data_IF_984426163404
#
_entry.id   IF_984426163404
#
_cell.length_a   1.000
_cell.length_b   1.000
_cell.length_c   1.000
_cell.angle_alpha   90.00
_cell.angle_beta   90.00
_cell.angle_gamma   90.00
#
_symmetry.space_group_name_H-M   'P 1'
#
loop_
_entity.id
_entity.type
_entity.pdbx_description
1 polymer ?
#
# COMPACT_ATOMS: atom_id res chain seq x y z
N UNK A 1 -2.55 -17.76 -7.25
CA UNK A 1 -1.96 -16.47 -7.61
C UNK A 1 -0.52 -16.01 -7.50
N UNK A 2 0.12 -16.33 -8.54
CA UNK A 2 1.53 -15.77 -8.44
C UNK A 2 1.73 -14.13 -9.16
N UNK A 3 2.27 -13.94 -7.94
CA UNK A 3 2.91 -12.38 -7.81
C UNK A 3 4.02 -12.29 -9.02
N UNK A 4 4.00 -11.49 -9.62
CA UNK A 4 4.66 -11.63 -11.01
C UNK A 4 6.01 -10.58 -10.26
N UNK A 5 6.10 -9.39 -9.63
CA UNK A 5 6.69 -9.20 -8.56
C UNK A 5 6.51 -8.69 -7.08
N UNK A 6 7.46 -9.21 -6.31
CA UNK A 6 7.26 -8.56 -4.92
C UNK A 6 8.63 -7.87 -4.51
N UNK A 7 8.15 -6.62 -3.25
CA UNK A 7 9.25 -6.19 -3.22
C UNK A 7 9.08 -4.57 -1.96
N UNK A 8 9.96 -4.25 -1.59
CA UNK A 8 9.67 -2.94 -1.21
C UNK A 8 9.87 -2.01 -2.15
N UNK A 9 8.98 -0.96 -2.14
CA UNK A 9 8.61 0.10 -2.91
C UNK A 9 9.32 1.13 -2.76
N UNK A 10 9.22 1.62 -1.09
CA UNK A 10 9.26 2.87 -0.09
C UNK A 10 9.73 2.45 1.15
N UNK A 11 10.49 3.30 1.53
CA UNK A 11 10.36 3.24 3.24
C UNK A 11 10.88 4.91 3.66
N UNK A 12 10.56 5.09 4.65
CA UNK A 12 11.01 6.24 5.26
C UNK A 12 12.03 6.40 6.49
N UNK A 13 12.69 6.81 6.65
CA UNK A 13 13.87 7.07 7.71
C UNK A 13 13.19 8.16 8.48
N UNK A 14 13.60 8.76 9.90
CA UNK A 14 12.81 9.57 10.31
C UNK A 14 13.60 9.69 11.48
N UNK A 15 13.98 11.11 11.95
CA UNK A 15 15.08 11.54 13.29
C UNK A 15 14.48 12.54 13.82
N UNK A 16 14.65 13.03 15.44
CA UNK A 16 13.94 13.91 15.77
C UNK A 16 15.88 14.59 15.99
N UNK A 17 15.15 16.38 15.70
CA UNK A 17 16.14 17.29 15.63
C UNK A 17 15.79 18.38 16.69
N UNK A 18 16.49 19.57 17.36
CA UNK A 18 16.30 20.50 17.67
C UNK A 18 15.67 21.36 16.65
N UNK A 19 15.19 22.23 17.35
CA UNK A 19 14.72 23.36 16.67
C UNK A 19 15.74 23.70 15.59
N UNK A 20 16.79 24.39 16.19
CA UNK A 20 18.19 25.01 15.57
C UNK A 20 19.28 23.98 14.80
N UNK A 21 19.00 22.62 15.56
CA UNK A 21 19.88 21.88 14.36
C UNK A 21 18.48 21.82 12.80
N UNK A 22 17.77 21.73 12.71
CA UNK A 22 16.92 21.97 11.56
C UNK A 22 16.55 23.41 10.35
N UNK A 23 16.78 24.43 10.96
CA UNK A 23 17.18 25.28 10.92
C UNK A 23 18.88 26.09 10.10
N UNK A 24 19.62 25.21 10.52
CA UNK A 24 20.84 24.81 10.23
C UNK A 24 20.67 24.76 9.45
N UNK A 25 20.11 23.39 8.92
CA UNK A 25 19.85 22.04 7.47
C UNK A 25 19.37 23.05 6.75
N UNK A 26 18.09 24.22 6.88
CA UNK A 26 17.30 24.78 5.85
C UNK A 26 18.49 26.06 5.61
N UNK A 27 19.06 25.92 6.34
CA UNK A 27 19.52 27.76 5.88
C UNK A 27 21.14 27.10 4.81
N UNK A 28 21.62 26.31 4.88
CA UNK A 28 22.57 25.75 4.30
C UNK A 28 22.04 24.73 2.77
N UNK A 29 20.73 24.93 2.61
CA UNK A 29 20.38 23.93 1.74
C UNK A 29 19.20 24.86 0.82
N UNK A 30 19.24 24.64 -0.19
CA UNK A 30 17.76 25.35 -1.25
C UNK A 30 16.70 24.40 -0.85
N UNK A 31 15.95 25.07 0.71
CA UNK A 31 14.77 24.40 0.83
C UNK A 31 13.79 24.75 0.40
N UNK A 32 12.53 24.72 -0.09
CA UNK A 32 11.29 24.79 -0.58
C UNK A 32 10.50 24.89 0.66
N UNK A 33 9.65 25.98 1.18
CA UNK A 33 8.61 25.67 2.18
C UNK A 33 7.89 25.83 1.88
N UNK A 34 6.93 23.99 1.94
CA UNK A 34 5.68 23.31 1.31
C UNK A 34 4.55 23.82 2.33
N UNK A 35 4.64 24.62 3.34
CA UNK A 35 3.37 25.12 4.05
C UNK A 35 3.26 24.99 5.70
N UNK A 36 2.25 25.58 6.69
CA UNK A 36 2.57 25.31 7.68
C UNK A 36 1.11 24.48 7.95
N UNK A 37 1.65 24.15 9.21
CA UNK A 37 0.45 23.22 10.44
C UNK A 37 -0.40 24.32 10.21
N UNK A 38 -2.08 23.49 10.90
CA UNK A 38 -3.24 24.43 10.51
C UNK A 38 -3.04 25.27 11.76
N UNK A 39 -2.14 25.67 12.74
CA UNK A 39 -2.40 26.47 13.89
C UNK A 39 -0.63 27.28 14.00
N UNK A 40 -0.54 26.86 12.99
CA UNK A 40 0.91 27.71 12.70
C UNK A 40 2.27 27.26 13.45
N UNK A 41 2.07 26.05 14.19
CA UNK A 41 3.09 25.89 15.17
C UNK A 41 4.20 24.53 14.59
N UNK A 42 3.94 24.53 13.06
CA UNK A 42 5.15 23.88 12.42
C UNK A 42 5.51 24.38 11.41
N UNK A 43 6.21 24.23 10.77
CA UNK A 43 6.44 24.40 9.05
C UNK A 43 7.18 23.44 8.51
N UNK A 44 6.76 22.99 7.21
CA UNK A 44 7.22 21.88 6.36
C UNK A 44 8.21 22.48 5.12
N UNK A 45 9.29 21.62 5.41
CA UNK A 45 10.14 22.68 4.36
C UNK A 45 10.84 20.73 3.54
N UNK A 46 10.87 20.91 2.11
CA UNK A 46 11.62 20.15 1.16
C UNK A 46 12.91 20.38 0.67
N UNK A 47 13.51 19.22 0.77
CA UNK A 47 15.08 19.27 -0.32
C UNK A 47 14.69 18.68 -1.67
N UNK A 48 14.63 18.96 -2.67
CA UNK A 48 14.28 17.99 -3.81
C UNK A 48 15.56 17.56 -4.67
N UNK A 49 16.59 18.18 -4.39
CA UNK A 49 17.37 17.57 -5.51
C UNK A 49 18.15 16.32 -5.90
N UNK A 50 17.69 15.47 -4.77
CA UNK A 50 17.93 13.73 -4.56
C UNK A 50 16.67 13.23 -5.09
N UNK A 51 15.57 14.11 -5.86
CA UNK A 51 14.08 13.23 -6.01
C UNK A 51 14.28 12.81 -7.48
N UNK A 52 14.72 13.04 -8.10
CA UNK A 52 15.04 12.20 -9.53
C UNK A 52 15.64 10.89 -9.01
N UNK A 53 16.57 10.80 -8.11
CA UNK A 53 17.14 9.91 -7.61
C UNK A 53 16.87 9.02 -6.39
N UNK A 54 14.91 9.31 -6.48
CA UNK A 54 14.32 8.49 -5.37
C UNK A 54 13.98 9.10 -4.21
N UNK A 55 15.29 9.83 -3.74
CA UNK A 55 15.14 10.28 -2.05
C UNK A 55 14.50 11.27 -1.66
N UNK A 56 13.40 12.04 -1.54
CA UNK A 56 12.54 13.25 -1.10
C UNK A 56 13.08 13.74 0.82
N UNK A 57 13.70 14.43 1.06
CA UNK A 57 14.02 14.59 2.66
C UNK A 57 12.78 16.01 2.66
N UNK A 58 12.02 15.75 4.09
CA UNK A 58 11.11 16.65 4.41
C UNK A 58 11.47 17.05 5.91
N UNK A 59 11.41 18.20 6.24
CA UNK A 59 11.61 18.79 7.42
C UNK A 59 9.92 19.02 8.07
N UNK A 60 10.04 18.63 9.43
CA UNK A 60 9.36 19.58 10.36
C UNK A 60 9.60 20.68 11.03
N UNK A 61 9.62 21.74 11.23
CA UNK A 61 10.28 22.87 12.07
C UNK A 61 9.55 22.93 13.15
N UNK A 62 9.14 22.67 14.14
CA UNK A 62 8.25 22.75 15.05
C UNK A 62 8.77 24.15 16.16
N UNK A 63 7.47 24.60 16.54
CA UNK A 63 8.06 26.15 17.60
C UNK A 63 7.37 25.17 19.05
N UNK A 64 8.25 26.13 19.96
CA UNK A 64 8.07 25.92 21.74
C UNK A 64 8.54 24.24 22.21
N UNK A 65 7.88 23.66 22.83
CA UNK A 65 8.22 22.10 23.05
C UNK A 65 7.97 21.07 22.51
N UNK A 66 7.60 21.29 20.88
CA UNK A 66 6.96 20.33 20.02
C UNK A 66 8.65 19.76 19.06
N UNK A 67 9.25 19.09 18.94
CA UNK A 67 10.04 17.70 18.07
C UNK A 67 9.89 18.20 16.89
N UNK A 68 11.02 18.92 16.35
CA UNK A 68 11.58 18.86 14.76
C UNK A 68 11.59 17.80 14.12
N UNK A 69 11.34 17.80 13.00
CA UNK A 69 12.10 15.86 12.35
C UNK A 69 12.80 15.94 10.85
N UNK A 70 13.45 15.43 10.93
CA UNK A 70 13.94 15.27 9.67
C UNK A 70 13.29 13.95 9.29
N UNK A 71 12.94 13.63 7.62
CA UNK A 71 12.48 12.18 7.25
C UNK A 71 13.09 12.22 6.02
N UNK A 72 13.52 10.79 5.51
CA UNK A 72 13.78 10.76 4.36
C UNK A 72 12.74 9.41 3.78
N UNK A 73 12.26 9.81 2.74
CA UNK A 73 11.53 9.13 1.78
C UNK A 73 12.53 8.67 0.79
N UNK A 74 12.68 7.43 0.56
CA UNK A 74 13.42 6.77 -0.10
C UNK A 74 12.58 5.73 -0.99
N UNK A 75 13.01 5.47 -2.56
CA UNK A 75 12.81 4.77 -3.24
C UNK A 75 13.90 3.72 -3.26
N UNK A 76 14.18 2.32 -2.77
CA UNK A 76 15.91 1.50 -2.79
C UNK A 76 15.93 1.69 -4.06
N UNK A 77 15.11 1.20 -5.07
CA UNK A 77 15.23 0.81 -6.67
C UNK A 77 15.81 2.37 -7.26
N UNK A 78 14.69 3.36 -7.26
CA UNK A 78 15.41 4.28 -7.64
C UNK A 78 16.74 4.71 -7.32
N UNK A 79 17.12 4.54 -6.12
CA UNK A 79 18.38 5.36 -5.26
C UNK A 79 19.45 4.58 -6.20
N UNK A 80 20.01 3.25 -5.94
CA UNK A 80 20.45 2.35 -6.55
C UNK A 80 20.63 2.61 -7.83
N UNK A 81 19.74 2.75 -9.00
CA UNK A 81 19.92 2.83 -10.05
C UNK A 81 20.25 4.22 -10.47
N UNK A 82 20.13 5.16 -9.39
CA UNK A 82 20.16 6.48 -9.96
C UNK A 82 19.40 7.69 -11.04
N UNK A 83 18.40 6.45 -11.02
CA UNK A 83 17.35 7.73 -11.69
C UNK A 83 15.98 7.15 -11.32
N UNK A 84 14.78 7.55 -11.93
CA UNK A 84 13.70 7.11 -11.59
C UNK A 84 13.13 5.96 -11.96
N UNK A 85 12.61 5.15 -10.99
CA UNK A 85 12.19 3.51 -11.17
C UNK A 85 11.15 3.23 -10.53
N UNK A 86 10.16 3.36 -11.55
CA UNK A 86 8.61 3.88 -10.23
C UNK A 86 7.99 1.88 -10.91
N UNK A 87 8.50 1.13 -11.80
CA UNK A 87 8.00 -0.28 -11.44
C UNK A 87 8.34 -1.24 -10.65
N UNK A 88 10.11 -1.05 -10.76
CA UNK A 88 10.79 -1.56 -10.05
C UNK A 88 10.57 -1.96 -8.47
N UNK A 89 10.89 -3.01 -7.88
CA UNK A 89 11.06 -2.95 -6.45
C UNK A 89 11.99 -3.43 -6.15
N UNK A 90 12.49 -2.73 -4.94
CA UNK A 90 13.88 -3.05 -4.25
C UNK A 90 13.17 -5.00 -3.36
N UNK A 91 14.39 -5.71 -3.58
CA UNK A 91 14.29 -7.36 -3.05
C UNK A 91 15.36 -7.27 -2.31
N UNK A 92 15.21 -8.94 -1.54
CA UNK A 92 15.89 -9.26 -0.63
C UNK A 92 17.87 -9.69 -1.16
N UNK A 93 17.65 -9.69 -2.10
CA UNK A 93 19.29 -9.79 -2.93
C UNK A 93 19.57 -8.65 -3.23
N UNK A 94 19.06 -7.72 -3.55
CA UNK A 94 19.71 -6.48 -4.04
C UNK A 94 21.05 -5.46 -3.29
N UNK A 95 20.93 -4.77 -3.39
CA UNK A 95 22.54 -3.96 -2.73
C UNK A 95 22.04 -3.30 -1.57
N UNK A 96 21.79 -3.71 -0.50
CA UNK A 96 21.53 -3.00 0.65
C UNK A 96 22.46 -2.23 1.62
N UNK A 97 23.73 -2.78 0.88
CA UNK A 97 25.20 -1.87 1.35
C UNK A 97 25.46 -0.71 0.64
N UNK A 98 25.30 -0.80 -0.72
CA UNK A 98 25.36 0.53 -1.60
C UNK A 98 24.16 1.38 -1.15
N UNK A 99 23.21 0.92 -1.17
CA UNK A 99 21.92 2.15 -0.54
C UNK A 99 22.05 2.69 0.80
N UNK A 100 23.10 1.67 1.57
CA UNK A 100 23.23 2.53 3.02
C UNK A 100 24.33 3.55 2.69
N UNK A 101 25.19 3.28 1.61
CA UNK A 101 26.87 4.13 1.49
C UNK A 101 26.00 5.31 0.83
N UNK A 102 24.92 5.40 -0.13
CA UNK A 102 24.33 6.55 -0.82
C UNK A 102 23.56 7.04 0.28
N UNK A 103 22.96 6.55 1.07
CA UNK A 103 21.92 7.66 2.19
C UNK A 103 22.97 8.36 2.98
N UNK A 104 23.98 7.36 3.44
CA UNK A 104 25.11 8.54 4.36
C UNK A 104 25.91 9.66 3.09
N UNK A 105 26.50 9.57 2.11
CA UNK A 105 26.66 10.81 1.40
C UNK A 105 25.61 11.81 1.78
N UNK A 106 23.95 11.25 1.11
CA UNK A 106 23.66 12.03 1.04
C UNK A 106 23.00 13.43 2.39
N UNK A 107 23.47 12.43 3.60
CA UNK A 107 23.35 13.01 4.60
C UNK A 107 23.96 14.17 5.22
N UNK A 108 25.54 13.42 4.68
CA UNK A 108 26.86 14.38 4.64
C UNK A 108 26.53 15.68 3.84
N UNK A 109 25.83 15.53 2.46
CA UNK A 109 25.93 16.86 1.16
C UNK A 109 25.61 17.64 2.61
N UNK A 110 24.10 17.56 2.80
CA UNK A 110 22.79 18.14 3.25
C UNK A 110 23.48 18.81 4.47
N UNK A 111 24.46 18.53 4.96
CA UNK A 111 24.82 19.03 6.62
C UNK A 111 24.56 18.54 7.67
N UNK A 112 23.81 17.00 7.49
CA UNK A 112 23.29 16.36 8.88
C UNK A 112 24.75 15.55 9.20
N UNK A 113 25.40 15.48 10.65
CA UNK A 113 26.53 15.07 10.84
C UNK A 113 26.21 13.46 11.72
N UNK A 114 25.26 14.01 11.60
CA UNK A 114 24.51 12.34 13.05
C UNK A 114 24.38 10.60 11.95
N UNK A 115 25.13 10.34 12.64
CA UNK A 115 25.49 8.66 11.93
C UNK A 115 23.97 7.59 11.45
N UNK A 116 23.86 7.72 10.35
CA UNK A 116 22.26 7.10 9.43
C UNK A 116 21.78 5.65 10.76
N UNK A 117 22.58 5.03 12.02
CA UNK A 117 22.29 4.67 12.56
C UNK A 117 21.11 4.95 13.99
N UNK A 118 21.14 6.39 13.96
CA UNK A 118 20.08 6.95 14.71
C UNK A 118 18.69 7.19 14.15
N UNK A 119 18.92 6.93 12.60
CA UNK A 119 17.60 6.85 12.20
C UNK A 119 16.47 5.91 12.41
N UNK A 120 15.20 6.02 12.35
CA UNK A 120 14.28 4.97 12.82
C UNK A 120 13.41 5.23 11.14
N UNK A 121 13.52 3.58 11.23
CA UNK A 121 12.40 3.23 10.13
C UNK A 121 10.83 3.14 10.56
N UNK A 122 10.41 4.76 9.95
CA UNK A 122 8.90 5.29 10.47
C UNK A 122 7.88 4.33 9.78
N UNK A 123 8.12 3.86 8.02
CA UNK A 123 7.19 3.71 7.43
C UNK A 123 7.82 2.37 6.30
N UNK A 124 7.43 1.20 6.02
CA UNK A 124 7.70 0.71 5.13
C UNK A 124 6.82 0.11 3.99
N UNK A 125 6.56 0.41 2.90
CA UNK A 125 5.74 0.26 1.86
C UNK A 125 6.28 -1.38 1.00
N UNK A 126 5.42 -2.38 1.62
CA UNK A 126 5.64 -4.13 1.27
C UNK A 126 4.02 -3.73 -0.42
N UNK A 127 5.23 -4.09 -1.61
CA UNK A 127 4.11 -4.28 -3.31
C UNK A 127 4.58 -5.40 -3.64
N UNK A 128 3.27 -5.78 -4.26
CA UNK A 128 3.36 -6.47 -5.15
C UNK A 128 2.79 -5.83 -6.55
N UNK A 129 3.33 -5.69 -7.58
CA UNK A 129 2.77 -5.73 -9.04
C UNK A 129 2.58 -7.34 -9.76
N UNK A 130 1.26 -6.69 -10.17
CA UNK A 130 0.89 -7.82 -10.99
C UNK A 130 0.20 -7.09 -12.54
N UNK A 131 0.85 -7.73 -13.34
CA UNK A 131 0.41 -8.20 -14.50
C UNK A 131 -0.39 -8.00 -15.40
N UNK A 132 -1.10 -7.72 -16.05
CA UNK A 132 -2.39 -8.14 -16.82
C UNK A 132 -2.07 -7.73 -18.49
N UNK A 133 -2.92 -8.63 -19.36
CA UNK A 133 -2.75 -7.98 -20.72
C UNK A 133 -3.55 -6.73 -20.98
N UNK A 134 -4.78 -6.16 -20.29
CA UNK A 134 -5.63 -4.92 -20.46
C UNK A 134 -5.61 -4.35 -19.31
N UNK A 135 -5.92 -3.27 -19.81
CA UNK A 135 -6.41 -2.56 -18.37
C UNK A 135 -7.70 -2.91 -18.33
N UNK A 136 -8.27 -3.39 -18.69
CA UNK A 136 -9.99 -3.68 -18.53
C UNK A 136 -10.10 -5.05 -17.34
N UNK A 137 -8.85 -5.59 -17.43
CA UNK A 137 -8.65 -6.62 -16.46
C UNK A 137 -7.95 -5.94 -15.18
N UNK A 138 -7.60 -4.84 -14.97
CA UNK A 138 -6.77 -4.78 -13.62
C UNK A 138 -8.08 -3.87 -13.18
N UNK A 139 -9.37 -3.08 -13.90
CA UNK A 139 -10.42 -2.32 -13.67
C UNK A 139 -11.35 -3.46 -13.01
N UNK A 140 -11.33 -4.85 -13.59
CA UNK A 140 -12.29 -6.08 -12.85
C UNK A 140 -11.95 -6.05 -11.99
N UNK A 141 -10.29 -6.47 -11.14
CA UNK A 141 -9.93 -6.92 -10.16
C UNK A 141 -10.17 -5.71 -8.98
N UNK A 142 -9.81 -4.44 -9.71
CA UNK A 142 -9.51 -3.56 -8.73
C UNK A 142 -11.78 -3.48 -8.29
N UNK A 143 -12.36 -3.35 -9.11
CA UNK A 143 -13.25 -3.43 -8.78
C UNK A 143 -13.98 -4.46 -7.43
N UNK A 144 -13.32 -5.66 -7.69
CA UNK A 144 -13.62 -6.98 -6.60
C UNK A 144 -13.00 -6.35 -5.42
N UNK A 145 -11.90 -5.83 -5.12
CA UNK A 145 -11.05 -5.35 -3.86
C UNK A 145 -12.49 -4.18 -3.61
N UNK A 146 -12.93 -3.58 -3.75
CA UNK A 146 -14.34 -2.28 -3.95
C UNK A 146 -15.15 -2.57 -3.33
N UNK A 147 -15.59 -4.47 -3.26
CA UNK A 147 -16.55 -4.44 -3.53
C UNK A 147 -16.21 -6.32 -2.11
N UNK A 148 -14.84 -6.20 -1.58
CA UNK A 148 -14.59 -6.83 -0.77
C UNK A 148 -15.00 -6.79 0.28
N UNK A 149 -14.94 -8.16 1.17
CA UNK A 149 -15.86 -7.93 2.68
C UNK A 149 -15.15 -7.45 3.63
N UNK A 150 -15.66 -6.27 4.68
CA UNK A 150 -14.55 -5.26 5.31
C UNK A 150 -14.04 -6.18 6.47
N UNK A 151 -12.83 -5.47 6.53
CA UNK A 151 -12.10 -6.16 8.26
C UNK A 151 -12.23 -5.00 8.87
N UNK A 152 -12.57 -5.84 9.92
CA UNK A 152 -13.47 -5.07 11.44
C UNK A 152 -11.64 -4.42 11.99
N UNK A 153 -11.96 -3.20 12.24
CA UNK A 153 -11.18 -2.13 12.57
C UNK A 153 -10.69 -0.90 11.89
N UNK A 154 -10.88 -1.50 10.42
CA UNK A 154 -10.23 -0.98 8.82
C UNK A 154 -11.15 -0.10 8.55
N UNK A 155 -11.08 1.37 8.11
CA UNK A 155 -12.15 1.77 7.21
C UNK A 155 -11.51 2.07 5.19
N UNK A 156 -12.70 2.40 5.02
CA UNK A 156 -12.12 2.89 3.62
C UNK A 156 -11.78 3.95 3.58
N UNK A 157 -10.77 4.52 2.99
CA UNK A 157 -10.25 6.19 2.93
C UNK A 157 -10.21 6.46 1.20
N UNK A 158 -11.52 7.50 1.34
CA UNK A 158 -11.61 7.71 -0.28
C UNK A 158 -10.49 9.17 -0.16
N UNK A 159 -10.06 9.48 -1.58
CA UNK A 159 -9.68 10.68 -2.08
C UNK A 159 -10.55 12.14 -1.99
N UNK A 160 -11.88 11.60 -1.91
CA UNK A 160 -13.30 12.81 -1.84
C UNK A 160 -13.16 13.32 -1.17
N UNK A 161 -12.90 12.00 0.33
CA UNK A 161 -12.97 12.83 1.78
C UNK A 161 -12.14 13.77 2.09
N UNK A 162 -11.29 13.97 1.63
CA UNK A 162 -9.64 14.67 1.97
C UNK A 162 -9.57 16.09 1.45
N UNK A 163 -9.84 16.18 0.10
CA UNK A 163 -9.90 17.31 -0.56
C UNK A 163 -11.77 18.31 -1.11
N UNK A 164 -11.75 19.23 -1.20
CA UNK A 164 -12.93 19.80 -1.70
C UNK A 164 -13.62 18.80 -2.64
N UNK A 165 -14.84 18.54 -2.97
CA UNK A 165 -15.45 17.77 -4.23
C UNK A 165 -14.97 18.26 -5.36
N UNK A 166 -13.62 17.99 -5.60
CA UNK A 166 -13.33 18.50 -7.38
C UNK A 166 -13.51 17.03 -7.73
N UNK A 167 -13.49 17.23 -9.32
CA UNK A 167 -13.69 15.99 -10.39
C UNK A 167 -12.39 15.05 -10.24
N UNK A 168 -11.09 15.76 -9.55
CA UNK A 168 -9.54 15.13 -10.12
C UNK A 168 -9.97 14.00 -8.94
N UNK A 169 -10.41 14.25 -7.92
CA UNK A 169 -10.68 13.05 -6.28
C UNK A 169 -11.77 11.82 -6.70
N UNK A 170 -12.49 12.66 -7.26
CA UNK A 170 -13.53 11.55 -8.00
C UNK A 170 -12.93 10.52 -8.71
N UNK A 171 -12.02 10.97 -10.13
CA UNK A 171 -11.16 9.93 -10.86
C UNK A 171 -10.16 9.21 -10.33
N UNK A 172 -9.93 9.86 -8.93
CA UNK A 172 -8.41 9.32 -8.31
C UNK A 172 -9.58 7.54 -8.03
N UNK A 173 -10.31 7.43 -7.07
CA UNK A 173 -11.53 6.56 -6.66
C UNK A 173 -11.71 5.81 -7.49
N UNK A 174 -11.93 6.24 -9.18
CA UNK A 174 -12.27 5.30 -9.89
C UNK A 174 -10.84 4.09 -9.73
N UNK A 175 -9.28 4.67 -9.83
CA UNK A 175 -8.57 3.96 -10.01
C UNK A 175 -7.81 3.59 -8.61
N UNK A 176 -8.01 3.46 -7.99
CA UNK A 176 -7.65 2.90 -6.99
C UNK A 176 -8.62 2.61 -5.81
N UNK A 177 -8.18 2.09 -4.05
CA UNK A 177 -8.64 2.13 -3.19
C UNK A 177 -8.00 1.61 -1.84
N UNK A 178 -8.63 2.03 -1.01
CA UNK A 178 -7.29 2.54 0.13
C UNK A 178 -8.26 2.05 1.48
N UNK A 179 -7.73 1.23 1.74
CA UNK A 179 -8.17 0.68 3.72
C UNK A 179 -7.06 1.03 4.63
N UNK A 180 -7.64 1.57 6.10
CA UNK A 180 -6.46 1.83 6.99
C UNK A 180 -7.33 1.54 8.11
N UNK A 181 -6.08 0.69 9.32
CA UNK A 181 -7.01 0.18 10.42
C UNK A 181 -6.72 1.78 11.37
N UNK A 182 -7.67 1.81 12.51
CA UNK A 182 -8.48 2.35 13.28
C UNK A 182 -6.96 3.63 14.27
N UNK A 183 -5.70 2.68 14.24
CA UNK A 183 -4.28 3.00 14.67
C UNK A 183 -3.84 3.56 13.97
N UNK A 184 -4.08 3.77 12.47
CA UNK A 184 -3.03 4.32 11.33
C UNK A 184 -1.77 3.77 11.45
N UNK A 185 -1.64 2.45 11.65
CA UNK A 185 -0.23 1.71 11.81
C UNK A 185 -0.49 0.74 10.80
N UNK A 186 -1.57 0.32 9.57
CA UNK A 186 -1.53 -0.19 8.60
C UNK A 186 -2.00 0.37 7.74
N UNK A 187 -1.96 0.48 6.50
CA UNK A 187 -2.74 0.82 5.12
C UNK A 187 -2.96 -0.52 4.09
N UNK A 188 -3.82 -0.25 3.59
CA UNK A 188 -3.34 -1.31 1.93
C UNK A 188 -4.52 -0.58 0.97
N UNK A 189 -3.34 -0.40 -0.04
CA UNK A 189 -3.79 0.38 -1.23
C UNK A 189 -3.88 -0.79 -2.39
N UNK A 190 -4.69 -0.82 -3.01
CA UNK A 190 -5.15 -1.13 -4.45
C UNK A 190 -5.26 -0.14 -5.47
N UNK A 191 -4.44 -0.16 -6.43
CA UNK A 191 -4.58 0.70 -7.33
C UNK A 191 -3.49 0.58 -8.79
N UNK A 192 -4.56 1.24 -10.47
CA UNK A 192 -3.90 1.01 -11.40
C UNK A 192 -2.74 1.87 -11.01
N UNK A 193 -1.47 1.57 -11.50
CA UNK A 193 0.09 2.08 -11.29
C UNK A 193 0.41 2.44 -12.86
N UNK A 194 -0.14 1.76 -13.87
CA UNK A 194 -0.04 2.50 -15.15
C UNK A 194 -0.67 3.72 -15.13
N UNK A 195 -2.26 3.66 -14.69
CA UNK A 195 -2.66 4.70 -14.75
C UNK A 195 -1.88 6.11 -13.54
N UNK A 196 -1.45 5.34 -12.47
CA UNK A 196 -1.00 6.65 -11.68
C UNK A 196 0.04 7.19 -12.25
N UNK A 197 1.21 6.64 -13.10
CA UNK A 197 2.44 6.92 -13.39
C UNK A 197 1.87 7.98 -14.90
N UNK A 198 1.10 8.25 -15.60
CA UNK A 198 0.44 8.51 -16.49
C UNK A 198 -0.09 9.81 -16.09
N UNK A 199 -1.22 9.89 -14.58
CA UNK A 199 -1.68 11.42 -14.53
C UNK A 199 -0.62 11.73 -13.36
N UNK A 200 0.43 11.49 -12.52
CA UNK A 200 0.96 11.92 -11.63
C UNK A 200 2.59 12.56 -11.99
N UNK A 201 2.98 11.89 -13.13
CA UNK A 201 4.93 11.78 -13.30
C UNK A 201 4.21 11.57 -14.99
N UNK A 202 3.21 11.86 -15.63
CA UNK A 202 3.68 12.16 -17.32
C UNK A 202 4.19 11.01 -17.84
N UNK A 203 4.46 10.10 -17.35
CA UNK A 203 4.99 8.32 -17.80
C UNK A 203 4.23 7.31 -18.39
N UNK A 204 4.05 7.32 -19.30
CA UNK A 204 3.44 6.29 -20.33
C UNK A 204 4.91 4.75 -20.31
N UNK A 205 4.06 3.79 -20.02
CA UNK A 205 4.68 2.56 -20.15
C UNK A 205 3.05 1.79 -20.99
N UNK A 206 3.56 0.28 -21.45
CA UNK A 206 2.96 -0.32 -22.29
C UNK A 206 2.53 -1.68 -21.47
N UNK A 207 2.86 -1.93 -19.73
CA UNK A 207 2.31 -2.79 -19.09
C UNK A 207 1.08 -1.74 -18.51
N UNK A 208 -0.20 -3.06 -18.10
CA UNK A 208 -0.75 -2.59 -17.41
C UNK A 208 -0.87 -3.60 -15.56
N UNK A 209 -0.74 -2.57 -14.91
CA UNK A 209 0.05 -2.84 -13.98
C UNK A 209 -1.22 -2.91 -12.49
N UNK A 210 -1.57 -4.05 -12.14
CA UNK A 210 -2.52 -3.52 -10.77
C UNK A 210 -1.35 -3.40 -9.50
N UNK A 211 -1.35 -2.60 -8.50
CA UNK A 211 -0.25 -2.69 -7.79
C UNK A 211 -1.10 -2.91 -6.04
N UNK A 212 -0.75 -3.58 -5.49
CA UNK A 212 -0.80 -3.81 -3.99
C UNK A 212 0.18 -3.53 -3.21
N UNK A 213 -0.22 -2.39 -2.34
CA UNK A 213 0.59 -1.82 -1.40
C UNK A 213 0.15 -2.02 0.03
N UNK A 214 1.01 -2.63 1.11
CA UNK A 214 0.71 -3.11 2.12
C UNK A 214 1.50 -2.11 2.68
N UNK A 215 1.46 -0.94 3.73
CA UNK A 215 1.94 0.35 4.22
C UNK A 215 2.29 -0.19 5.47
N UNK A 216 3.28 -0.54 6.41
CA UNK A 216 3.42 -0.21 7.84
C UNK A 216 3.94 0.75 8.40
N UNK A 217 3.24 1.28 9.21
CA UNK A 217 4.47 2.53 10.25
C UNK A 217 4.52 2.08 11.60
N UNK A 218 5.80 2.30 11.83
CA UNK A 218 6.45 2.40 13.31
C UNK A 218 5.80 1.48 13.80
N UNK A 219 4.81 1.27 14.64
CA UNK A 219 4.41 0.70 15.53
C UNK A 219 3.87 -0.78 14.92
N UNK A 220 3.71 -0.63 13.88
CA UNK A 220 3.65 -2.13 13.07
C UNK A 220 4.99 -3.04 12.85
N UNK A 221 5.52 -1.98 12.59
CA UNK A 221 7.26 -2.79 11.90
C UNK A 221 8.17 -3.00 12.97
N UNK A 222 7.54 -2.58 14.44
CA UNK A 222 8.62 -3.13 15.80
C UNK A 222 7.70 -4.36 16.05
N UNK A 223 6.40 -4.72 15.71
CA UNK A 223 5.49 -5.79 16.35
C UNK A 223 6.07 -6.75 15.13
N UNK A 224 6.58 -6.74 14.24
CA UNK A 224 6.38 -8.15 12.86
C UNK A 224 8.34 -8.11 13.08
N UNK A 225 8.96 -7.45 13.22
CA UNK A 225 10.57 -7.48 13.28
C UNK A 225 11.07 -7.57 14.65
N UNK A 226 12.25 -8.49 14.77
CA UNK A 226 12.95 -8.62 16.16
C UNK A 226 13.67 -7.71 16.01
N UNK A 227 14.82 -7.13 14.81
CA UNK A 227 15.83 -5.77 14.98
C UNK A 227 15.25 -4.90 15.66
N UNK A 228 16.02 -4.07 16.04
CA UNK A 228 16.06 -2.88 16.86
C UNK A 228 16.63 -1.75 15.94
N UNK A 229 17.25 -1.70 15.12
CA UNK A 229 17.98 -0.66 14.19
C UNK A 229 16.89 -0.79 13.11
N UNK A 230 17.21 0.50 11.99
CA UNK A 230 15.98 0.71 10.85
C UNK A 230 16.69 -0.55 9.74
N UNK A 231 18.27 -1.16 9.29
CA UNK A 231 18.70 -1.80 8.79
C UNK A 231 18.05 -2.85 8.57
N UNK A 232 18.21 -3.64 9.98
CA UNK A 232 17.88 -5.12 10.32
C UNK A 232 16.16 -5.18 10.19
N UNK A 233 15.25 -3.75 10.02
CA UNK A 233 14.29 -4.02 10.09
C UNK A 233 14.01 -3.90 8.71
N UNK A 234 14.65 -3.47 8.07
CA UNK A 234 14.61 -3.21 6.27
C UNK A 234 14.96 -4.49 5.34
N UNK A 235 15.71 -4.99 6.15
CA UNK A 235 15.98 -6.63 5.64
C UNK A 235 14.61 -7.65 5.78
N UNK A 236 14.46 -7.52 7.56
CA UNK A 236 13.83 -8.40 7.90
C UNK A 236 12.22 -8.54 7.23
N UNK A 237 11.52 -7.22 6.54
CA UNK A 237 10.74 -7.16 6.02
C UNK A 237 10.64 -7.31 4.79
N UNK A 238 11.56 -7.28 4.01
CA UNK A 238 11.95 -7.45 2.26
C UNK A 238 11.62 -8.48 2.33
N UNK A 239 12.33 -10.01 2.96
CA UNK A 239 12.35 -11.15 3.34
C UNK A 239 10.11 -11.64 3.39
N UNK A 240 9.70 -10.96 4.18
CA UNK A 240 8.53 -11.17 4.30
C UNK A 240 7.17 -10.69 3.46
N UNK A 241 7.28 -9.54 2.32
CA UNK A 241 6.67 -8.79 1.46
C UNK A 241 5.49 -9.74 1.25
N UNK A 242 5.75 -10.96 0.16
CA UNK A 242 4.62 -12.55 -0.04
C UNK A 242 3.72 -12.85 0.97
N UNK A 243 4.40 -13.27 2.32
CA UNK A 243 3.99 -13.39 3.56
C UNK A 243 2.87 -12.75 4.03
N UNK A 244 3.23 -11.31 4.02
CA UNK A 244 2.31 -10.39 4.94
C UNK A 244 1.15 -9.75 4.07
N UNK A 245 1.76 -10.24 2.31
CA UNK A 245 0.29 -9.62 1.79
C UNK A 245 -0.72 -10.80 1.62
N UNK A 246 -0.34 -11.76 1.38
CA UNK A 246 -1.30 -13.51 1.39
C UNK A 246 -1.85 -13.11 2.60
N UNK A 247 -1.45 -12.58 4.15
CA UNK A 247 -1.69 -12.82 4.98
C UNK A 247 -3.03 -11.54 4.88
N UNK A 248 -2.70 -10.68 4.48
CA UNK A 248 -3.58 -9.24 4.28
C UNK A 248 -4.95 -10.06 3.16
N UNK A 249 -4.55 -10.52 2.14
CA UNK A 249 -5.43 -10.69 1.32
C UNK A 249 -6.42 -12.05 1.75
N UNK A 250 -6.12 -12.99 2.28
CA UNK A 250 -6.78 -14.02 3.58
C UNK A 250 -7.68 -13.55 4.20
N UNK A 251 -6.82 -11.84 5.19
CA UNK A 251 -8.17 -11.40 5.60
C UNK A 251 -9.34 -10.58 5.20
N UNK A 252 -9.24 -10.14 3.92
CA UNK A 252 -10.26 -9.40 2.83
C UNK A 252 -11.08 -10.76 2.11
N UNK A 253 -10.90 -12.03 2.88
CA UNK A 253 -11.65 -13.02 1.85
C UNK A 253 -11.21 -12.66 0.09
N UNK A 254 -9.81 -12.22 -0.04
CA UNK A 254 -9.19 -12.31 -1.58
C UNK A 254 -8.14 -12.54 -1.99
N UNK A 255 -7.78 -13.71 -1.52
CA UNK A 255 -6.65 -14.39 -1.79
C UNK A 255 -6.79 -15.39 -3.17
N UNK A 256 -7.97 -15.52 -3.98
CA UNK A 256 -8.26 -15.70 -5.07
C UNK A 256 -9.16 -14.65 -6.05
N UNK A 257 -8.74 -13.60 -6.23
CA UNK A 257 -9.49 -12.32 -7.08
C UNK A 257 -9.10 -12.33 -8.46
N UNK A 258 -9.10 -13.71 -9.46
CA UNK A 258 -9.29 -14.02 -10.99
C UNK A 258 -10.98 -13.62 -10.83
N UNK A 259 -11.13 -13.07 -11.75
CA UNK A 259 -12.62 -12.98 -12.47
C UNK A 259 -12.93 -14.64 -13.21
N UNK A 260 -14.22 -15.08 -12.10
CA UNK A 260 -14.62 -16.14 -13.23
C UNK A 260 -16.01 -15.93 -13.47
N UNK A 261 -16.49 -16.52 -14.39
CA UNK A 261 -17.94 -16.37 -14.92
C UNK A 261 -19.35 -17.04 -13.83
N UNK A 262 -20.30 -16.40 -13.53
CA UNK A 262 -21.21 -17.27 -12.93
C UNK A 262 -21.58 -18.77 -12.79
N UNK A 263 -21.32 -18.72 -14.27
CA UNK A 263 -21.73 -20.14 -14.74
C UNK A 263 -20.32 -21.17 -14.23
N UNK A 264 -19.63 -21.26 -15.06
CA UNK A 264 -18.05 -21.41 -13.82
C UNK A 264 -18.27 -22.12 -12.49
N UNK A 265 -18.11 -20.60 -11.58
CA UNK A 265 -18.20 -20.55 -10.26
C UNK A 265 -19.28 -21.74 -9.45
N UNK A 266 -21.05 -21.28 -10.64
CA UNK A 266 -21.81 -22.16 -9.94
C UNK A 266 -21.56 -23.89 -10.29
N UNK A 267 -20.90 -24.06 -11.35
CA UNK A 267 -20.27 -25.57 -11.83
C UNK A 267 -19.14 -25.83 -10.80
N UNK A 268 -18.57 -24.98 -10.64
CA UNK A 268 -16.95 -25.60 -9.29
C UNK A 268 -18.08 -26.18 -8.05
N UNK A 269 -19.33 -25.43 -7.64
CA UNK A 269 -19.29 -25.10 -6.53
C UNK A 269 -20.53 -26.58 -6.31
N UNK A 270 -21.08 -26.93 -8.09
CA UNK A 270 -21.70 -27.93 -7.72
C UNK A 270 -20.59 -29.25 -7.64
N UNK A 271 -19.65 -28.87 -8.11
CA UNK A 271 -18.63 -30.80 -8.27
C UNK A 271 -18.00 -30.73 -7.04
N UNK A 272 -18.18 -29.23 -5.89
CA UNK A 272 -17.07 -29.55 -4.53
C UNK A 272 -17.49 -30.83 -3.74
N UNK A 273 -16.92 -30.90 -2.98
CA UNK A 273 -17.37 -31.91 -1.68
C UNK A 273 -18.72 -31.49 -0.74
N UNK A 274 -18.50 -30.32 -0.71
CA UNK A 274 -19.73 -29.67 -0.09
C UNK A 274 -21.28 -30.04 0.62
N UNK A 275 -21.41 -30.64 1.59
CA UNK A 275 -23.19 -31.13 1.70
C UNK A 275 -24.09 -30.06 0.90
N UNK A 276 -25.23 -30.91 0.62
CA UNK A 276 -25.83 -29.75 -0.38
C UNK A 276 -26.60 -28.48 0.48
N UNK A 277 -27.09 -28.53 1.78
CA UNK A 277 -27.35 -27.04 2.59
C UNK A 277 -26.28 -26.43 2.24
N UNK A 278 -25.12 -26.21 2.21
CA UNK A 278 -24.00 -25.48 1.91
C UNK A 278 -23.62 -25.15 0.62
N UNK A 279 -23.76 -26.12 -0.28
CA UNK A 279 -23.93 -25.82 -1.92
C UNK A 279 -25.16 -24.40 -2.16
N UNK A 280 -26.32 -25.12 -1.74
CA UNK A 280 -27.41 -24.26 -1.83
C UNK A 280 -27.17 -22.56 -1.07
N UNK A 281 -26.22 -22.55 -0.40
CA UNK A 281 -26.16 -21.23 0.48
C UNK A 281 -25.21 -20.39 -0.42
N UNK A 282 -23.92 -21.02 -0.75
CA UNK A 282 -22.79 -20.76 -1.74
C UNK A 282 -23.23 -20.35 -3.04
N UNK A 283 -24.62 -21.06 -4.05
CA UNK A 283 -24.78 -20.98 -5.09
C UNK A 283 -25.44 -19.21 -4.82
N UNK A 284 -26.50 -19.44 -3.68
CA UNK A 284 -27.01 -18.20 -3.24
C UNK A 284 -26.43 -16.59 -2.93
N UNK A 285 -25.16 -16.95 -2.42
CA UNK A 285 -24.20 -16.26 -2.72
C UNK A 285 -23.12 -15.53 -3.60
N UNK A 286 -23.24 -16.35 -4.51
CA UNK A 286 -22.56 -16.29 -5.44
C UNK A 286 -23.65 -15.32 -6.45
N UNK A 287 -24.78 -16.00 -6.61
CA UNK A 287 -25.83 -15.58 -7.23
C UNK A 287 -26.00 -13.90 -6.91
N UNK A 288 -26.29 -13.36 -5.57
CA UNK A 288 -26.43 -12.24 -4.88
C UNK A 288 -24.89 -11.15 -5.49
N UNK A 289 -23.73 -12.00 -5.20
CA UNK A 289 -22.53 -11.32 -5.35
C UNK A 289 -22.59 -10.98 -6.74
N UNK A 290 -23.16 -11.79 -8.10
CA UNK A 290 -22.82 -11.38 -9.57
C UNK A 290 -23.52 -9.56 -9.71
N UNK A 291 -22.52 -8.66 -9.92
CA UNK A 291 -22.80 -7.14 -9.85
C UNK A 291 -23.50 -6.27 -8.66
N UNK A 292 -23.21 -7.11 -7.69
CA UNK A 292 -23.35 -6.52 -6.22
C UNK A 292 -22.73 -5.56 -6.39
N UNK A 293 -23.34 -4.48 -5.18
CA UNK A 293 -22.13 -3.13 -4.37
C UNK A 293 -21.24 -3.58 -3.38
N UNK A 294 -21.46 -4.52 -2.68
CA UNK A 294 -20.33 -5.10 -1.99
C UNK A 294 -20.87 -6.27 -0.88
N UNK A 295 -20.00 -7.17 -0.78
CA UNK A 295 -20.11 -8.68 -0.26
C UNK A 295 -21.05 -8.35 1.66
N UNK A 296 -20.79 -7.18 1.88
CA UNK A 296 -22.03 -6.59 3.19
C UNK A 296 -22.81 -6.40 2.96
N UNK A 297 -23.54 -6.23 1.70
CA UNK A 297 -24.60 -6.04 0.75
C UNK A 297 -24.94 -7.46 0.95
N UNK A 298 -24.38 -8.28 0.10
CA UNK A 298 -24.70 -9.72 0.23
C UNK A 298 -24.94 -10.51 0.99
N UNK A 299 -24.44 -10.08 2.28
CA UNK A 299 -24.25 -11.12 3.69
C UNK A 299 -25.97 -10.19 4.05
N UNK A 300 -26.20 -9.58 3.83
CA UNK A 300 -27.62 -8.27 4.46
C UNK A 300 -29.12 -9.25 3.76
N UNK A 301 -28.94 -8.75 2.38
CA UNK A 301 -29.51 -9.84 1.43
C UNK A 301 -29.21 -11.13 1.72
N UNK A 302 -28.88 -11.93 1.56
CA UNK A 302 -28.71 -13.57 1.69
C UNK A 302 -29.40 -13.95 2.99
N UNK A 303 -29.76 -12.72 4.50
CA UNK A 303 -30.05 -12.74 6.06
C UNK A 303 -28.91 -13.92 6.82
N UNK A 304 -27.58 -14.05 6.45
CA UNK A 304 -26.87 -14.97 6.78
C UNK A 304 -26.09 -14.15 8.41
N UNK A 305 -25.79 -14.64 9.50
CA UNK A 305 -25.21 -14.01 10.36
C UNK A 305 -23.40 -14.37 10.30
N UNK A 306 -23.21 -13.45 10.86
CA UNK A 306 -21.38 -12.94 10.23
C UNK A 306 -20.44 -13.52 10.36
N UNK A 307 -20.79 -14.51 11.13
CA UNK A 307 -20.07 -15.83 11.39
C UNK A 307 -20.21 -16.58 10.15
N UNK A 308 -21.15 -17.12 9.87
CA UNK A 308 -21.30 -18.11 9.22
C UNK A 308 -21.39 -17.59 7.24
N UNK A 309 -21.37 -16.68 7.27
CA UNK A 309 -20.63 -15.72 6.21
C UNK A 309 -19.30 -15.96 6.02
N UNK A 310 -18.91 -15.50 6.36
CA UNK A 310 -17.07 -15.89 7.17
C UNK A 310 -16.84 -16.94 6.61
N UNK A 311 -17.67 -18.24 7.38
CA UNK A 311 -16.87 -19.44 6.98
C UNK A 311 -17.40 -19.82 5.51
N UNK A 312 -18.38 -19.35 5.29
CA UNK A 312 -18.93 -19.61 3.47
C UNK A 312 -17.46 -18.96 2.57
N UNK A 313 -17.29 -17.39 2.97
CA UNK A 313 -15.88 -17.09 2.05
C UNK A 313 -15.41 -17.92 2.38
N UNK A 314 -14.94 -18.39 3.29
CA UNK A 314 -13.38 -19.01 3.38
C UNK A 314 -13.39 -20.57 2.74
N UNK A 315 -15.10 -21.50 2.28
CA UNK A 315 -14.91 -22.14 1.99
C UNK A 315 -14.88 -21.66 0.44
N UNK A 316 -15.37 -20.76 -0.52
CA UNK A 316 -14.87 -20.43 -1.61
C UNK A 316 -13.01 -20.23 -1.97
N UNK A 317 -12.33 -19.75 -0.97
CA UNK A 317 -10.87 -20.07 -0.75
C UNK A 317 -10.55 -21.22 -0.85
N UNK A 318 -11.12 -22.40 -0.14
CA UNK A 318 -10.63 -23.67 -0.39
C UNK A 318 -11.13 -24.03 -1.57
N UNK A 319 -11.68 -23.87 -2.57
CA UNK A 319 -12.04 -23.97 -3.99
C UNK A 319 -11.15 -23.26 -4.66
N UNK A 320 -10.05 -22.70 -4.04
CA UNK A 320 -8.96 -21.98 -5.21
C UNK A 320 -10.16 -20.49 -5.77
N UNK A 321 -11.05 -19.99 -5.38
CA UNK A 321 -12.21 -19.26 -6.47
C UNK A 321 -12.59 -17.89 -5.51
N UNK A 322 -12.49 -16.84 -6.15
CA UNK A 322 -13.53 -15.61 -5.24
C UNK A 322 -14.59 -15.80 -5.51
N UNK A 323 -15.92 -14.98 -4.87
CA UNK A 323 -17.26 -15.39 -4.31
C UNK A 323 -17.62 -14.27 -5.53
N UNK A 324 -16.82 -13.13 -6.05
CA UNK A 324 -17.47 -12.09 -6.82
C UNK A 324 -17.43 -12.65 -8.44
N UNK A 325 -18.59 -12.91 -9.06
CA UNK A 325 -18.37 -12.94 -10.43
C UNK A 325 -18.31 -11.75 -11.09
N UNK A 326 -18.79 -11.79 -12.34
CA UNK A 326 -19.15 -10.63 -13.36
C UNK A 326 -19.66 -11.19 -14.37
N UNK A 327 -20.87 -10.41 -14.79
CA UNK A 327 -21.76 -10.90 -16.10
C UNK A 327 -20.50 -10.70 -17.07
N UNK A 328 -20.30 -11.65 -17.89
CA UNK A 328 -19.65 -11.58 -19.67
C UNK A 328 -20.65 -10.63 -20.24
#
# INVERSE_FOLDING_TARGET
>A
MIMNESGIHTFCLKRKYSYSEIQNIIEQNKCFCCGKDRYELSSYYQITQYKSRGVEIQMSQAFGSRPSWLTLIINPSSLLAGHYQPTQLFQPHMDFLGMKLFLHYILKDIGVSEPLKTFKLSRCDLTCNLYYESRADVRKRLEMFKKSYPIPRYSVISFSSYMDFDEKSKEADKHSWTIENQSQSCAFSVYDKTYELKKRHNIKINEHILRLELQFKRSKITKITKAKDWYGQLIALSKQVEKQQSKFLHRLHMTYFDPVSLSELLDRIDASKYHKKTKKMMRRIAKKANGCVSLAAVRKDCRIKKSDFIKLLGKFEEMEVGCISFKQ
#
